data_IF_132400119432
#
_entry.id   IF_132400119432
#
_cell.length_a   1.000
_cell.length_b   1.000
_cell.length_c   1.000
_cell.angle_alpha   90.00
_cell.angle_beta   90.00
_cell.angle_gamma   90.00
#
_symmetry.space_group_name_H-M   'P 1'
#
loop_
_entity.id
_entity.type
_entity.pdbx_description
1 polymer ?
#
# COMPACT_ATOMS: atom_id res chain seq x y z
N UNK A 1 -20.99 -5.69 2.99
CA UNK A 1 -21.47 -6.85 3.80
C UNK A 1 -20.86 -7.92 4.07
N UNK A 2 -20.31 -8.75 2.77
CA UNK A 2 -19.74 -9.82 2.96
C UNK A 2 -18.47 -9.94 3.88
N UNK A 3 -17.39 -8.39 3.79
CA UNK A 3 -16.21 -8.58 4.39
C UNK A 3 -16.57 -8.38 6.13
N UNK A 4 -17.58 -6.98 6.39
CA UNK A 4 -17.75 -6.55 7.59
C UNK A 4 -18.94 -7.85 8.65
N UNK A 5 -19.91 -8.11 7.66
CA UNK A 5 -20.67 -8.92 8.25
C UNK A 5 -20.54 -10.47 8.63
N UNK A 6 -19.31 -11.17 8.00
CA UNK A 6 -19.19 -12.39 8.16
C UNK A 6 -17.64 -12.82 7.74
N UNK A 7 -16.82 -12.05 7.21
CA UNK A 7 -15.40 -12.58 6.92
C UNK A 7 -14.70 -11.81 8.28
N UNK A 8 -14.25 -10.72 8.29
CA UNK A 8 -13.64 -10.21 9.13
C UNK A 8 -13.72 -10.25 11.00
N UNK A 9 -15.28 -10.54 11.51
CA UNK A 9 -15.39 -10.65 12.37
C UNK A 9 -15.23 -12.54 12.91
N UNK A 10 -15.07 -13.26 11.65
CA UNK A 10 -15.00 -14.63 12.14
C UNK A 10 -13.43 -14.91 11.56
N UNK A 11 -12.50 -13.93 11.50
CA UNK A 11 -10.97 -14.35 11.15
C UNK A 11 -10.17 -13.97 12.85
N UNK A 12 -10.13 -15.04 13.10
CA UNK A 12 -8.67 -15.37 14.15
C UNK A 12 -7.65 -15.23 14.04
N UNK A 13 -7.03 -15.92 12.90
CA UNK A 13 -5.53 -15.19 12.61
C UNK A 13 -5.09 -14.47 12.00
N UNK A 14 -3.97 -13.80 12.61
CA UNK A 14 -3.49 -12.47 12.18
C UNK A 14 -3.82 -12.45 10.76
N UNK A 15 -2.98 -13.67 9.79
CA UNK A 15 -2.96 -13.42 8.27
C UNK A 15 -4.42 -13.09 7.48
N UNK A 16 -5.51 -13.95 8.12
CA UNK A 16 -6.73 -13.78 7.34
C UNK A 16 -7.37 -12.50 8.18
N UNK A 17 -7.14 -11.93 8.71
CA UNK A 17 -7.55 -10.77 9.51
C UNK A 17 -7.33 -9.53 8.66
N UNK A 18 -5.55 -9.58 8.29
CA UNK A 18 -4.73 -8.49 7.31
C UNK A 18 -5.68 -8.77 6.76
N UNK A 19 -5.69 -9.91 5.41
CA UNK A 19 -5.85 -10.55 4.43
C UNK A 19 -7.28 -9.81 3.95
N UNK A 20 -8.03 -9.88 5.02
CA UNK A 20 -10.05 -9.21 4.89
C UNK A 20 -9.92 -7.77 4.70
N UNK A 21 -8.88 -7.48 6.14
CA UNK A 21 -8.93 -5.73 5.89
C UNK A 21 -8.11 -4.97 4.66
N UNK A 22 -7.25 -5.59 4.17
CA UNK A 22 -6.63 -5.34 3.26
C UNK A 22 -7.39 -5.39 1.60
N UNK A 23 -8.35 -6.09 1.93
CA UNK A 23 -9.47 -6.49 0.62
C UNK A 23 -10.49 -5.61 1.00
N UNK A 24 -10.51 -4.92 2.48
CA UNK A 24 -11.66 -3.90 2.62
C UNK A 24 -11.44 -2.16 1.74
N UNK A 25 -10.10 -2.21 2.13
CA UNK A 25 -9.36 -0.76 2.07
C UNK A 25 -9.34 -0.76 0.30
N UNK A 26 -8.95 -2.23 -0.48
CA UNK A 26 -8.67 -2.86 -2.38
C UNK A 26 -10.17 -1.73 -2.64
N UNK A 27 -10.95 -2.44 -2.22
CA UNK A 27 -12.27 -2.49 -2.74
C UNK A 27 -13.05 -1.00 -2.28
N UNK A 28 -13.03 -0.13 -1.29
CA UNK A 28 -12.98 1.08 -1.30
C UNK A 28 -11.78 2.27 -2.16
N UNK A 29 -10.83 1.73 -2.66
CA UNK A 29 -9.53 2.02 -3.01
C UNK A 29 -10.51 2.08 -4.29
N UNK A 30 -10.43 0.76 -4.84
CA UNK A 30 -11.39 0.98 -6.27
C UNK A 30 -12.62 1.82 -6.58
N UNK A 31 -13.20 2.05 -5.56
CA UNK A 31 -14.93 2.95 -5.12
C UNK A 31 -14.56 4.32 -5.37
N UNK A 32 -13.29 4.97 -4.57
CA UNK A 32 -12.77 5.93 -4.41
C UNK A 32 -12.24 6.57 -5.93
N UNK A 33 -11.66 6.08 -6.46
CA UNK A 33 -11.05 5.96 -8.33
C UNK A 33 -12.56 6.28 -9.07
N UNK A 34 -13.77 6.17 -9.19
CA UNK A 34 -14.66 6.35 -9.86
C UNK A 34 -15.77 7.44 -8.75
N UNK A 35 -15.63 7.86 -7.87
CA UNK A 35 -16.74 8.28 -6.73
C UNK A 35 -16.36 10.03 -7.32
N UNK A 36 -17.67 10.82 -7.30
CA UNK A 36 -17.54 12.31 -7.03
C UNK A 36 -18.32 12.92 -6.06
N UNK A 37 -18.32 13.88 -5.86
CA UNK A 37 -19.35 14.54 -5.11
C UNK A 37 -18.79 14.44 -3.64
N UNK A 38 -19.64 14.64 -2.68
CA UNK A 38 -19.20 14.58 -1.40
C UNK A 38 -19.62 12.92 -0.86
N UNK A 39 -20.03 11.70 -1.45
CA UNK A 39 -19.05 10.67 -0.86
C UNK A 39 -18.06 10.01 -0.86
N UNK A 40 -17.06 10.81 -2.16
CA UNK A 40 -15.84 10.57 -1.81
C UNK A 40 -15.07 10.33 -0.67
N UNK A 41 -15.66 11.66 -0.04
CA UNK A 41 -14.38 11.68 1.08
C UNK A 41 -14.50 10.63 2.18
N UNK A 42 -15.91 10.20 2.65
CA UNK A 42 -16.11 9.15 3.06
C UNK A 42 -15.51 7.75 2.59
N UNK A 43 -15.39 7.69 1.26
CA UNK A 43 -15.38 6.37 0.81
C UNK A 43 -13.65 6.66 0.67
N UNK A 44 -13.12 7.17 0.66
CA UNK A 44 -11.31 7.55 1.01
C UNK A 44 -11.05 7.15 2.36
N UNK A 45 -11.79 7.81 3.44
CA UNK A 45 -11.14 7.88 4.47
C UNK A 45 -11.74 5.93 4.92
N UNK A 46 -12.72 5.80 4.79
CA UNK A 46 -12.90 3.96 4.89
C UNK A 46 -11.71 2.86 4.25
N UNK A 47 -11.00 3.58 3.02
CA UNK A 47 -10.09 3.03 2.42
C UNK A 47 -8.76 2.74 3.71
N UNK A 48 -8.51 4.17 3.86
CA UNK A 48 -7.62 4.78 4.39
C UNK A 48 -7.45 3.46 6.13
N UNK A 49 -9.15 4.09 6.95
CA UNK A 49 -8.95 2.91 7.94
C UNK A 49 -8.55 1.56 7.77
N UNK A 50 -9.37 0.98 6.71
CA UNK A 50 -9.00 -0.33 6.37
C UNK A 50 -7.64 -1.28 6.27
N UNK A 51 -6.86 -0.08 5.78
CA UNK A 51 -5.87 -0.09 5.32
C UNK A 51 -4.57 -0.31 6.77
N UNK A 52 -5.28 1.00 7.43
CA UNK A 52 -4.51 1.38 8.83
C UNK A 52 -4.80 0.37 9.36
N UNK A 53 -5.63 -0.22 9.61
CA UNK A 53 -6.25 -1.37 10.81
C UNK A 53 -5.27 -2.54 10.49
N UNK A 54 -4.93 -2.83 9.21
CA UNK A 54 -4.71 -3.85 8.50
C UNK A 54 -3.29 -4.06 8.82
N UNK A 55 -2.33 -2.89 8.63
CA UNK A 55 -0.73 -2.11 8.51
C UNK A 55 -0.54 -2.89 10.24
N UNK A 56 -1.27 -1.99 10.87
CA UNK A 56 -1.47 -1.92 12.63
C UNK A 56 -1.23 -3.75 12.83
N UNK A 57 -2.00 -4.63 12.61
CA UNK A 57 -1.87 -6.11 12.83
C UNK A 57 -0.73 -6.55 12.72
N UNK A 58 -0.68 -6.44 10.77
CA UNK A 58 0.62 -6.83 10.22
C UNK A 58 1.61 -6.19 10.67
N UNK A 59 2.16 -5.48 11.07
CA UNK A 59 3.45 -5.01 11.66
C UNK A 59 3.53 -5.76 13.17
N UNK A 60 2.69 -5.97 13.81
CA UNK A 60 2.72 -6.66 15.38
C UNK A 60 2.65 -7.96 15.31
N UNK A 61 2.62 -8.88 14.44
CA UNK A 61 2.27 -10.21 14.20
C UNK A 61 2.79 -11.09 12.99
N UNK A 62 3.10 -10.33 11.71
CA UNK A 62 3.70 -11.03 10.82
C UNK A 62 5.11 -10.44 10.92
N UNK A 63 5.65 -11.31 9.93
CA UNK A 63 7.03 -10.88 9.83
C UNK A 63 7.26 -10.02 8.50
N UNK A 64 8.06 -8.68 7.94
CA UNK A 64 8.59 -8.13 7.40
C UNK A 64 8.28 -8.74 5.77
N UNK A 65 8.86 -10.07 6.10
CA UNK A 65 9.09 -10.82 4.69
C UNK A 65 8.20 -11.59 3.86
N UNK A 66 6.51 -11.59 5.10
CA UNK A 66 5.45 -12.27 4.35
C UNK A 66 4.48 -11.76 3.79
N UNK A 67 4.44 -12.23 2.96
CA UNK A 67 3.70 -11.96 1.36
C UNK A 67 1.97 -11.02 1.32
N UNK A 68 1.45 -11.68 2.18
CA UNK A 68 0.54 -11.19 2.51
C UNK A 68 0.70 -9.14 3.30
N UNK A 69 1.95 -9.22 4.26
CA UNK A 69 2.33 -7.95 4.66
C UNK A 69 3.20 -6.82 3.66
N UNK A 70 3.69 -7.56 2.80
CA UNK A 70 4.52 -6.81 1.10
C UNK A 70 2.94 -6.31 0.67
N UNK A 71 2.32 -7.35 0.39
CA UNK A 71 1.09 -6.85 -0.21
C UNK A 71 -0.08 -5.92 0.28
N UNK A 72 0.28 -5.59 0.83
CA UNK A 72 -0.87 -4.77 2.14
C UNK A 72 0.27 -3.76 1.70
N UNK A 73 1.25 -3.59 2.13
CA UNK A 73 2.52 -2.70 1.92
C UNK A 73 2.27 -2.16 0.58
N UNK A 74 2.32 -2.59 -0.28
CA UNK A 74 2.47 -2.47 -2.04
C UNK A 74 1.11 -1.77 -2.06
N UNK A 75 0.08 -2.13 -1.51
CA UNK A 75 -1.69 -1.19 -2.10
C UNK A 75 -1.69 -0.16 -1.35
N UNK A 76 -1.38 -0.32 -0.18
CA UNK A 76 -1.73 0.88 0.96
C UNK A 76 -0.35 2.27 0.09
N UNK A 77 0.77 1.64 -0.49
CA UNK A 77 1.54 2.82 -1.13
C UNK A 77 0.83 3.76 -2.57
N UNK A 78 0.08 2.65 -3.19
CA UNK A 78 -0.48 2.96 -4.21
C UNK A 78 -1.60 3.65 -3.87
N UNK A 79 -2.07 3.64 -2.66
CA UNK A 79 -3.28 4.45 -2.89
C UNK A 79 -2.90 5.65 -2.35
N UNK A 80 -1.76 5.72 -1.54
CA UNK A 80 -1.04 7.25 -0.56
C UNK A 80 -0.81 7.71 -2.48
N UNK A 81 -0.06 7.11 -2.81
CA UNK A 81 0.07 8.16 -4.18
C UNK A 81 -0.91 8.49 -5.29
N UNK A 82 -2.15 7.72 -5.79
CA UNK A 82 -3.07 7.45 -6.35
C UNK A 82 -4.49 8.60 -5.84
N UNK A 83 -4.83 8.10 -4.97
CA UNK A 83 -5.63 8.71 -3.78
C UNK A 83 -5.82 9.74 -3.67
N UNK A 84 -4.71 9.93 -2.37
CA UNK A 84 -4.88 10.57 -1.70
C UNK A 84 -3.01 11.83 -1.96
N UNK A 85 -2.91 11.51 -3.31
CA UNK A 85 -1.62 12.26 -4.05
C UNK A 85 -0.74 13.23 -3.12
N UNK A 86 0.16 11.85 -1.93
CA UNK A 86 0.71 11.97 -0.70
C UNK A 86 1.83 11.17 -1.43
N UNK A 87 2.87 11.77 -2.44
CA UNK A 87 4.28 10.88 -3.15
C UNK A 87 4.70 11.03 -2.10
N UNK A 88 5.24 11.66 -1.19
CA UNK A 88 6.07 11.23 -0.10
C UNK A 88 5.68 10.04 0.60
N UNK A 89 4.80 9.90 0.92
CA UNK A 89 4.33 8.98 1.90
C UNK A 89 4.01 8.00 1.08
N UNK A 90 3.23 7.74 0.12
CA UNK A 90 3.81 6.35 -0.97
C UNK A 90 5.36 6.03 -0.63
N UNK A 91 5.59 6.85 -0.90
CA UNK A 91 7.14 6.28 -1.11
C UNK A 91 8.49 5.99 -0.25
N UNK A 92 7.88 6.34 0.96
CA UNK A 92 8.32 6.40 2.25
C UNK A 92 7.73 5.06 3.03
N UNK A 93 6.38 4.72 2.84
CA UNK A 93 5.84 3.43 2.73
C UNK A 93 6.46 2.17 2.46
N UNK A 94 6.76 2.67 0.63
CA UNK A 94 6.98 1.56 -0.31
C UNK A 94 8.30 1.21 0.01
N UNK A 95 9.68 2.13 0.60
CA UNK A 95 10.68 1.86 1.06
C UNK A 95 11.15 1.55 2.30
N UNK A 96 10.30 2.02 3.33
CA UNK A 96 10.15 1.33 4.52
C UNK A 96 10.05 -0.51 4.57
N UNK A 97 8.91 -0.64 4.00
CA UNK A 97 8.83 -2.07 3.22
C UNK A 97 9.83 -2.90 2.73
N UNK A 98 10.25 -2.24 1.79
CA UNK A 98 11.22 -2.84 0.87
C UNK A 98 12.78 -2.71 1.39
N UNK A 99 13.21 -1.94 2.45
CA UNK A 99 14.28 -1.72 3.49
C UNK A 99 14.15 -3.22 3.98
N UNK A 100 13.15 -2.95 5.39
CA UNK A 100 12.90 -3.99 6.05
C UNK A 100 12.83 -5.44 5.67
N UNK A 101 11.64 -5.56 4.12
CA UNK A 101 12.07 -7.09 3.68
C UNK A 101 13.63 -7.39 3.61
N UNK A 102 14.71 -6.78 2.45
CA UNK A 102 15.75 -6.90 2.50
C UNK A 102 16.99 -7.34 3.80
N UNK A 103 16.20 -7.00 4.60
CA UNK A 103 17.22 -7.28 6.03
C UNK A 103 16.86 -8.21 6.38
N UNK A 104 15.74 -9.21 6.11
CA UNK A 104 14.94 -10.26 6.90
C UNK A 104 14.90 -11.57 5.46
N UNK A 105 15.36 -11.25 3.88
CA UNK A 105 15.57 -11.80 3.24
C UNK A 105 15.80 -13.28 3.27
N UNK A 106 16.60 -13.58 4.09
CA UNK A 106 17.53 -14.63 4.21
C UNK A 106 16.52 -15.81 5.32
N UNK A 107 15.39 -14.95 6.01
CA UNK A 107 14.64 -16.02 7.04
C UNK A 107 13.71 -16.63 5.94
N UNK A 108 13.38 -16.39 4.91
CA UNK A 108 12.35 -17.33 4.17
C UNK A 108 12.47 -18.34 3.77
N UNK A 109 11.04 -18.79 4.01
CA UNK A 109 10.72 -20.49 3.71
C UNK A 109 10.68 -20.49 2.16
N UNK A 110 11.11 -21.30 1.34
CA UNK A 110 10.83 -21.86 -0.11
C UNK A 110 9.39 -21.77 -0.43
N UNK A 111 8.23 -21.74 0.25
CA UNK A 111 7.07 -21.66 0.00
C UNK A 111 6.26 -20.51 -0.79
N UNK A 112 6.51 -19.35 0.36
CA UNK A 112 6.34 -18.03 0.18
C UNK A 112 7.31 -17.14 -0.51
N UNK A 113 9.04 -17.47 -0.79
CA UNK A 113 10.17 -16.87 -1.43
C UNK A 113 10.14 -16.39 -2.83
N UNK A 114 8.84 -17.06 -4.03
CA UNK A 114 8.74 -16.70 -4.97
C UNK A 114 7.54 -15.54 -4.98
N UNK A 115 6.52 -15.62 -4.13
CA UNK A 115 5.38 -14.16 -4.05
C UNK A 115 6.30 -13.13 -3.20
N UNK A 116 6.93 -13.47 -2.03
CA UNK A 116 7.45 -12.30 -1.69
C UNK A 116 8.69 -11.12 -2.68
N UNK A 117 9.35 -12.21 -3.29
CA UNK A 117 9.97 -11.77 -4.16
C UNK A 117 9.66 -10.72 -5.33
N UNK A 118 8.68 -11.33 -5.99
CA UNK A 118 7.63 -10.88 -6.95
C UNK A 118 6.89 -9.33 -6.11
N UNK A 119 6.51 -9.79 -5.38
CA UNK A 119 6.17 -8.44 -4.65
C UNK A 119 6.74 -7.19 -3.82
N UNK A 120 7.82 -7.65 -3.52
CA UNK A 120 9.57 -6.81 -3.09
C UNK A 120 10.20 -6.31 -4.74
N UNK A 121 9.67 -7.04 -6.00
CA UNK A 121 9.99 -6.47 -7.39
C UNK A 121 9.09 -5.18 -7.46
N UNK A 122 7.67 -5.34 -7.40
CA UNK A 122 7.09 -4.64 -7.46
C UNK A 122 7.43 -2.96 -6.78
N UNK A 123 7.41 -3.33 -5.89
CA UNK A 123 7.77 -2.09 -4.69
C UNK A 123 8.77 -1.60 -5.21
N UNK A 124 9.87 -1.65 -5.74
CA UNK A 124 10.77 -1.40 -6.55
C UNK A 124 10.20 -0.72 -7.63
N UNK A 125 9.34 -1.16 -8.77
CA UNK A 125 9.45 -0.58 -9.73
C UNK A 125 8.61 0.38 -8.98
N UNK A 126 7.59 0.56 -8.44
CA UNK A 126 6.57 1.79 -8.04
C UNK A 126 7.98 2.67 -7.60
N UNK A 127 8.64 2.41 -7.01
CA UNK A 127 9.19 3.28 -6.31
C UNK A 127 10.33 3.67 -7.45
N UNK A 128 11.17 3.57 -8.41
CA UNK A 128 11.84 3.79 -9.65
C UNK A 128 10.57 4.66 -10.69
N UNK A 129 9.61 4.37 -10.77
CA UNK A 129 8.46 5.23 -11.03
C UNK A 129 8.10 6.57 -10.37
N UNK A 130 8.04 6.82 -9.41
CA UNK A 130 7.49 7.84 -8.72
C UNK A 130 8.42 8.53 -8.31
N UNK A 131 10.08 8.13 -8.22
CA UNK A 131 10.86 9.03 -8.60
C UNK A 131 11.74 9.98 -9.28
N UNK A 132 11.22 9.12 -10.62
CA UNK A 132 11.28 9.78 -11.92
C UNK A 132 10.41 10.98 -12.37
N UNK A 133 9.08 10.69 -11.98
CA UNK A 133 8.21 11.22 -12.18
C UNK A 133 8.45 12.70 -11.61
N UNK A 134 8.98 12.75 -10.34
CA UNK A 134 9.25 14.07 -9.17
C UNK A 134 10.78 14.80 -10.01
N UNK A 135 11.19 13.97 -10.84
CA UNK A 135 12.64 14.91 -11.54
C UNK A 135 12.30 15.46 -12.60
N UNK A 136 10.92 15.44 -13.82
CA UNK A 136 10.62 15.87 -14.70
C UNK A 136 10.05 17.11 -14.07
N UNK A 137 9.22 17.46 -13.26
CA UNK A 137 8.93 18.43 -12.94
C UNK A 137 9.17 19.61 -12.03
N UNK A 138 10.42 19.15 -11.77
CA UNK A 138 11.57 20.81 -11.07
C UNK A 138 12.66 21.02 -11.95
N UNK A 139 12.05 20.74 -13.46
CA UNK A 139 12.74 21.60 -14.34
C UNK A 139 11.83 22.32 -15.51
N UNK A 140 10.86 22.49 -14.97
CA UNK A 140 10.09 23.75 -15.71
C UNK A 140 9.61 24.60 -15.48
N UNK A 141 9.74 25.01 -14.15
CA UNK A 141 9.43 26.58 -13.38
C UNK A 141 10.63 27.72 -13.63
N UNK A 142 11.88 27.57 -14.29
CA UNK A 142 13.30 28.41 -14.41
C UNK A 142 12.61 29.68 -15.57
N UNK A 143 12.12 28.79 -16.81
CA UNK A 143 12.84 29.59 -18.01
C UNK A 143 11.25 31.44 -18.04
N UNK A 144 10.70 31.48 -17.20
CA UNK A 144 9.97 32.29 -17.55
C UNK A 144 10.01 33.99 -16.98
N UNK A 145 10.59 34.33 -16.67
CA UNK A 145 11.06 35.57 -15.89
C UNK A 145 12.50 36.50 -16.26
N UNK A 146 12.50 36.61 -17.56
CA UNK A 146 13.08 37.77 -18.20
C UNK A 146 12.38 38.28 -19.03
N UNK A 147 11.62 39.43 -18.86
CA UNK A 147 11.44 40.62 -19.98
C UNK A 147 11.26 41.99 -19.33
#
# INVERSE_FOLDING_TARGET
>A
VLLDKYLIPKATPAESRVFYLKMKGDYYRYLAEVAVGDEKHSIIMNSQDAYSDAFEISKAEMQPTHPIRLGLALNFSVFYYEILNSQEQACKLAKTAFDEAIAELDSLNEESYKDSTLIMQLLRDNLTLWTSDNQGDAEDTEEGREN
#
